data_IF_755785870111
#
_entry.id   IF_755785870111
#
_cell.length_a   1.000
_cell.length_b   1.000
_cell.length_c   1.000
_cell.angle_alpha   90.00
_cell.angle_beta   90.00
_cell.angle_gamma   90.00
#
_symmetry.space_group_name_H-M   'P 1'
#
loop_
_entity.id
_entity.type
_entity.pdbx_description
1 polymer ?
#
# COMPACT_ATOMS: atom_id res chain seq x y z
N UNK A 1 10.43 -1.53 -29.78
CA UNK A 1 11.94 -1.93 -28.62
C UNK A 1 11.99 -0.45 -27.52
N UNK A 2 12.28 0.70 -28.04
CA UNK A 2 12.03 2.10 -27.56
C UNK A 2 11.38 2.06 -26.03
N UNK A 3 10.07 1.69 -26.07
CA UNK A 3 9.10 1.70 -24.62
C UNK A 3 10.40 1.03 -23.52
N UNK A 4 10.54 -0.65 -23.61
CA UNK A 4 11.05 -1.10 -22.75
C UNK A 4 12.73 -1.03 -22.31
N UNK A 5 13.25 -0.01 -23.25
CA UNK A 5 14.54 0.29 -23.24
C UNK A 5 14.54 1.49 -22.00
N UNK A 6 13.80 2.24 -21.97
CA UNK A 6 13.22 3.33 -21.42
C UNK A 6 12.74 3.05 -20.22
N UNK A 7 11.84 1.87 -20.37
CA UNK A 7 11.50 1.47 -18.50
C UNK A 7 12.64 0.66 -17.84
N UNK A 8 13.76 0.32 -18.74
CA UNK A 8 14.64 -0.54 -18.07
C UNK A 8 15.76 0.32 -17.24
N UNK A 9 15.49 1.85 -17.90
CA UNK A 9 17.51 2.86 -17.90
C UNK A 9 16.53 3.60 -16.65
N UNK A 10 14.68 4.07 -16.76
CA UNK A 10 14.25 4.46 -15.57
C UNK A 10 14.13 3.44 -13.94
N UNK A 11 14.40 2.33 -14.54
CA UNK A 11 14.37 1.75 -13.11
C UNK A 11 15.78 1.19 -12.73
N UNK A 12 17.03 1.17 -13.62
CA UNK A 12 18.36 1.67 -12.97
C UNK A 12 18.84 2.79 -12.40
N UNK A 13 18.03 3.74 -12.74
CA UNK A 13 18.16 5.11 -12.34
C UNK A 13 17.70 4.96 -10.67
N UNK A 14 16.44 4.47 -10.57
CA UNK A 14 15.61 4.75 -9.52
C UNK A 14 16.26 3.59 -8.16
N UNK A 15 17.28 2.41 -8.97
CA UNK A 15 17.95 1.80 -8.13
C UNK A 15 18.74 2.11 -7.22
N UNK A 16 19.87 2.91 -8.20
CA UNK A 16 20.84 3.87 -7.67
C UNK A 16 20.67 5.10 -6.78
N UNK A 17 19.74 5.70 -6.93
CA UNK A 17 18.66 6.76 -5.95
C UNK A 17 18.36 6.05 -4.51
N UNK A 18 17.84 4.75 -4.59
CA UNK A 18 17.73 3.99 -3.79
C UNK A 18 18.67 3.52 -2.90
N UNK A 19 19.48 3.04 -3.35
CA UNK A 19 20.99 2.37 -2.54
C UNK A 19 22.08 3.97 -2.14
N UNK A 20 21.72 5.03 -2.85
CA UNK A 20 21.97 6.13 -1.89
C UNK A 20 21.33 6.72 -1.03
N UNK A 21 20.00 6.70 -1.19
CA UNK A 21 18.93 7.00 0.10
C UNK A 21 19.68 6.06 1.14
N UNK A 22 19.68 4.82 1.12
CA UNK A 22 20.03 3.61 2.21
C UNK A 22 21.05 4.18 2.87
N UNK A 23 22.22 4.06 1.77
CA UNK A 23 23.84 4.22 2.26
C UNK A 23 23.86 5.49 3.26
N UNK A 24 22.81 6.74 2.80
CA UNK A 24 22.57 7.73 3.59
C UNK A 24 22.14 7.58 5.25
N UNK A 25 21.34 6.85 4.70
CA UNK A 25 20.91 6.18 6.54
C UNK A 25 21.37 5.24 7.43
N UNK A 26 22.62 4.93 6.62
CA UNK A 26 23.45 4.02 7.38
C UNK A 26 24.63 5.29 8.13
N UNK A 27 24.88 6.49 7.80
CA UNK A 27 26.09 7.11 8.23
C UNK A 27 25.66 7.70 9.25
N UNK A 28 26.48 7.99 10.21
CA UNK A 28 26.60 9.03 11.76
C UNK A 28 25.70 10.12 11.26
N UNK A 29 26.07 10.76 10.08
CA UNK A 29 25.57 12.65 9.88
C UNK A 29 24.10 12.46 9.99
N UNK A 30 23.55 11.57 9.22
CA UNK A 30 21.70 11.46 8.96
C UNK A 30 21.34 11.64 10.64
N UNK A 31 22.01 11.05 11.73
CA UNK A 31 21.40 11.52 13.14
C UNK A 31 22.22 12.61 13.49
N UNK A 32 23.26 13.54 12.99
CA UNK A 32 23.60 14.33 13.95
C UNK A 32 22.84 16.00 13.39
N UNK A 33 22.83 15.93 12.27
CA UNK A 33 22.63 17.10 11.17
C UNK A 33 21.30 17.53 10.93
N UNK A 34 19.85 17.14 11.93
CA UNK A 34 18.96 17.82 11.58
C UNK A 34 18.25 18.93 10.81
N UNK A 35 19.15 19.74 9.85
CA UNK A 35 19.19 21.29 9.49
C UNK A 35 19.36 21.06 8.09
N UNK A 36 20.24 20.10 8.02
CA UNK A 36 20.88 20.10 6.50
C UNK A 36 19.84 18.82 5.75
N UNK A 37 19.96 17.47 6.29
CA UNK A 37 19.72 16.40 5.88
C UNK A 37 18.11 15.99 5.60
N UNK A 38 17.53 17.22 4.32
CA UNK A 38 15.97 16.90 4.19
C UNK A 38 16.55 15.94 2.69
N UNK A 39 16.07 14.75 2.77
CA UNK A 39 16.16 13.84 2.09
C UNK A 39 14.40 13.82 1.21
N UNK A 40 14.25 14.48 0.20
CA UNK A 40 13.64 14.31 -0.64
C UNK A 40 12.55 13.11 -1.08
N UNK A 41 11.46 12.49 -1.75
CA UNK A 41 11.67 11.66 -2.37
C UNK A 41 12.49 11.49 -3.58
N UNK A 42 12.92 10.35 -3.83
CA UNK A 42 13.87 10.36 -5.05
C UNK A 42 13.15 10.50 -6.24
N UNK A 43 13.75 11.45 -7.07
CA UNK A 43 13.11 11.58 -8.40
C UNK A 43 12.83 10.77 -9.93
N UNK A 44 13.52 10.03 -9.69
CA UNK A 44 13.57 8.91 -10.42
C UNK A 44 12.55 7.49 -9.78
N UNK A 45 12.68 7.31 -8.62
CA UNK A 45 11.40 6.71 -7.79
C UNK A 45 10.10 7.33 -7.77
N UNK A 46 10.48 8.70 -7.70
CA UNK A 46 8.95 9.30 -7.91
C UNK A 46 8.51 9.21 -9.53
N UNK A 47 8.99 8.98 -10.44
CA UNK A 47 8.51 8.60 -11.86
C UNK A 47 7.82 7.44 -11.77
N UNK A 48 9.05 6.43 -11.11
CA UNK A 48 8.01 4.94 -11.11
C UNK A 48 6.63 5.46 -10.52
N UNK A 49 6.89 6.03 -9.19
CA UNK A 49 5.91 6.01 -8.06
C UNK A 49 4.69 6.71 -9.00
N UNK A 50 4.67 7.50 -9.88
CA UNK A 50 3.64 8.15 -11.14
C UNK A 50 2.90 7.34 -12.08
N UNK A 51 3.49 6.24 -12.42
CA UNK A 51 3.47 5.23 -12.89
C UNK A 51 2.81 4.14 -12.54
N UNK A 52 2.41 3.77 -11.72
CA UNK A 52 1.84 2.97 -11.22
C UNK A 52 0.23 2.73 -11.44
N UNK A 53 -0.25 1.78 -11.61
CA UNK A 53 -1.94 1.97 -12.44
C UNK A 53 -2.68 2.57 -11.00
N UNK A 54 -3.42 3.64 -11.56
CA UNK A 54 -4.14 3.81 -10.27
C UNK A 54 -3.80 5.41 -9.65
N UNK A 55 -2.35 5.42 -9.73
CA UNK A 55 -1.92 6.42 -8.89
C UNK A 55 -1.94 8.08 -8.95
N UNK A 56 -2.52 8.04 -10.38
CA UNK A 56 -3.14 9.45 -10.90
C UNK A 56 -4.32 9.65 -10.04
N UNK A 57 -5.12 9.37 -9.62
CA UNK A 57 -6.08 9.77 -8.68
C UNK A 57 -6.02 9.29 -6.84
N UNK A 58 -6.37 9.90 -6.19
CA UNK A 58 -6.70 9.50 -4.90
C UNK A 58 -6.87 8.72 -4.54
N UNK A 59 -6.58 7.70 -3.70
CA UNK A 59 -7.51 5.99 -3.63
C UNK A 59 -8.76 6.46 -2.65
N UNK A 60 -8.89 7.48 -1.92
CA UNK A 60 -10.10 7.44 -1.08
C UNK A 60 -11.25 8.06 -1.87
N UNK A 61 -10.73 8.85 -2.75
CA UNK A 61 -11.57 10.52 -3.42
C UNK A 61 -11.88 10.27 -4.45
N UNK A 62 -10.94 9.73 -5.46
CA UNK A 62 -10.26 9.95 -6.69
C UNK A 62 -10.06 11.35 -7.35
N UNK A 63 -9.91 11.77 -6.94
CA UNK A 63 -9.42 13.25 -7.06
C UNK A 63 -8.12 13.34 -7.45
N UNK A 64 -7.67 13.93 -8.94
CA UNK A 64 -6.54 13.82 -9.49
C UNK A 64 -5.67 14.38 -9.10
N UNK A 65 -4.30 13.98 -9.32
CA UNK A 65 -2.82 13.97 -9.48
C UNK A 65 -2.44 14.62 -7.44
N UNK A 66 -2.66 13.10 -7.02
CA UNK A 66 -2.42 13.26 -5.76
C UNK A 66 -1.16 13.53 -4.86
N UNK A 67 -0.83 14.70 -4.02
CA UNK A 67 0.74 14.77 -3.56
C UNK A 67 0.62 14.37 -2.88
N UNK A 68 -0.14 13.88 -1.76
CA UNK A 68 0.17 13.02 -0.20
C UNK A 68 0.42 11.35 -0.43
N UNK A 69 1.08 10.78 0.65
CA UNK A 69 0.98 9.57 0.80
C UNK A 69 0.38 9.03 1.92
N UNK A 70 -0.02 8.22 2.39
CA UNK A 70 -0.67 7.19 3.25
C UNK A 70 0.70 5.84 2.90
N UNK A 71 1.97 5.87 3.66
CA UNK A 71 3.14 5.27 3.24
C UNK A 71 3.02 3.87 4.06
N UNK A 72 1.90 4.11 5.19
CA UNK A 72 1.33 2.57 5.96
C UNK A 72 0.98 1.93 5.16
N UNK A 73 -0.18 2.57 3.95
CA UNK A 73 -0.40 1.54 2.89
C UNK A 73 -0.32 1.61 1.63
N UNK A 74 0.88 2.56 1.15
CA UNK A 74 1.41 2.70 0.07
C UNK A 74 0.89 3.22 -1.23
N UNK A 75 -0.50 4.02 -0.74
CA UNK A 75 -1.21 4.87 -1.61
C UNK A 75 -0.86 5.90 -1.64
N UNK A 76 -1.57 6.39 -2.32
CA UNK A 76 -1.34 8.23 -2.63
C UNK A 76 -2.77 9.01 -2.27
N UNK A 77 -3.12 9.72 -1.93
CA UNK A 77 -4.29 10.59 -1.33
C UNK A 77 -3.94 11.88 -1.68
N UNK A 78 -5.23 12.38 -1.35
CA UNK A 78 -5.09 14.05 -2.20
C UNK A 78 -4.90 15.05 -0.22
N UNK A 79 -4.84 16.08 -0.84
CA UNK A 79 -4.60 16.61 0.38
C UNK A 79 -6.23 16.82 1.63
N UNK A 80 -6.99 16.55 1.02
CA UNK A 80 -8.13 16.77 2.36
C UNK A 80 -7.93 15.37 2.62
N UNK A 81 -7.61 14.29 2.11
CA UNK A 81 -8.05 13.32 2.39
C UNK A 81 -6.33 12.72 3.45
N UNK A 82 -5.66 13.47 2.89
CA UNK A 82 -4.40 13.43 4.08
C UNK A 82 -4.88 14.33 5.05
N UNK A 83 -5.51 14.84 5.54
CA UNK A 83 -5.95 15.37 6.87
C UNK A 83 -7.16 14.58 7.41
N UNK A 84 -8.06 13.36 7.17
CA UNK A 84 -8.30 12.30 7.36
C UNK A 84 -7.49 11.31 7.73
N UNK A 85 -6.57 11.63 7.14
CA UNK A 85 -5.48 10.41 7.50
C UNK A 85 -5.15 10.55 8.98
N UNK A 86 -4.56 11.85 9.00
CA UNK A 86 -3.80 12.43 10.41
C UNK A 86 -4.55 12.22 11.27
N UNK A 87 -6.08 12.03 11.66
CA UNK A 87 -7.18 11.97 12.53
C UNK A 87 -6.78 10.95 13.04
N UNK A 88 -6.81 9.53 12.40
CA UNK A 88 -6.46 8.27 12.69
C UNK A 88 -5.33 8.14 13.16
N UNK A 89 -4.41 9.01 13.50
CA UNK A 89 -2.80 8.75 14.18
C UNK A 89 -1.55 7.96 13.75
N UNK A 90 -0.39 8.19 14.16
CA UNK A 90 0.97 7.67 13.26
C UNK A 90 0.64 6.40 13.17
N UNK A 91 0.04 5.37 14.60
CA UNK A 91 -0.05 4.23 14.36
C UNK A 91 -1.09 3.62 13.04
N UNK A 92 -2.18 4.03 12.76
CA UNK A 92 -2.70 3.39 11.79
C UNK A 92 -2.42 3.98 10.27
N UNK A 93 -2.05 5.34 9.95
CA UNK A 93 -1.69 6.01 8.95
C UNK A 93 -0.48 7.25 8.96
N UNK A 94 0.35 6.64 8.40
CA UNK A 94 1.95 7.61 8.62
C UNK A 94 1.63 8.06 7.04
N UNK A 95 1.46 9.49 7.29
CA UNK A 95 1.13 10.79 6.24
C UNK A 95 2.00 11.29 5.90
N UNK A 96 2.62 11.39 4.87
CA UNK A 96 3.65 12.18 3.74
C UNK A 96 3.56 12.30 2.82
N UNK A 97 3.89 14.01 2.84
CA UNK A 97 3.89 14.76 1.33
C UNK A 97 5.53 14.21 0.37
N UNK A 98 4.59 13.43 -0.83
CA UNK A 98 5.89 13.34 -2.09
C UNK A 98 6.93 14.55 -1.96
N UNK A 99 6.33 15.74 -2.44
CA UNK A 99 7.36 16.67 -2.62
C UNK A 99 8.22 17.32 -1.23
N UNK A 100 7.07 17.49 -0.04
CA UNK A 100 7.92 18.68 1.29
C UNK A 100 8.16 17.91 2.21
N UNK A 101 8.28 16.16 2.32
CA UNK A 101 8.71 15.25 3.47
C UNK A 101 9.73 14.75 3.43
N UNK A 102 11.01 14.25 4.00
CA UNK A 102 11.34 13.45 4.22
C UNK A 102 11.42 12.05 3.91
N UNK A 103 11.92 11.15 3.50
CA UNK A 103 11.60 10.22 3.09
C UNK A 103 12.72 9.38 3.24
N UNK A 104 12.25 7.50 4.37
CA UNK A 104 13.53 6.79 4.22
C UNK A 104 13.27 5.87 3.23
N UNK A 105 14.45 5.51 3.05
CA UNK A 105 14.36 3.78 2.29
C UNK A 105 12.96 3.31 2.03
N UNK A 106 12.98 2.92 3.45
CA UNK A 106 11.97 1.66 3.62
C UNK A 106 10.50 2.50 3.60
N UNK A 107 10.34 4.27 3.63
CA UNK A 107 8.93 4.21 2.78
C UNK A 107 8.97 4.53 1.81
N UNK A 108 10.45 4.93 1.06
CA UNK A 108 10.17 4.87 -0.63
C UNK A 108 9.71 3.06 -1.17
N UNK A 109 10.34 2.35 -0.63
CA UNK A 109 10.10 1.02 -1.15
C UNK A 109 8.32 0.46 -1.09
N UNK A 110 7.99 0.86 0.21
CA UNK A 110 6.37 0.51 0.78
C UNK A 110 5.53 1.27 -0.29
N UNK A 111 5.92 2.76 -0.90
CA UNK A 111 5.03 3.02 -2.17
C UNK A 111 6.05 2.61 -3.20
N UNK A 112 6.62 1.87 -3.87
CA UNK A 112 7.24 1.38 -5.37
C UNK A 112 6.48 0.03 -5.36
N UNK A 113 6.42 -0.76 -3.84
CA UNK A 113 5.73 -1.89 -4.05
C UNK A 113 4.14 -2.26 -3.38
N UNK A 114 3.72 -0.78 -3.54
CA UNK A 114 2.06 -0.77 -2.65
C UNK A 114 1.23 -0.09 -3.86
N UNK A 115 0.44 1.06 -4.38
CA UNK A 115 -0.16 1.59 -5.72
C UNK A 115 -1.73 1.57 -5.21
N UNK A 116 -2.30 2.73 -5.99
CA UNK A 116 -3.31 2.89 -5.38
C UNK A 116 -4.51 1.30 -5.72
N UNK A 117 -4.60 1.71 -7.20
CA UNK A 117 -5.24 0.12 -7.85
C UNK A 117 -4.86 -1.11 -6.79
N UNK A 118 -3.91 -1.35 -6.28
CA UNK A 118 -3.56 -2.87 -5.83
C UNK A 118 -4.13 -2.60 -4.36
N UNK A 119 -4.27 -1.00 -3.88
CA UNK A 119 -4.91 -0.69 -2.73
C UNK A 119 -6.92 -0.71 -2.65
N UNK A 120 -6.99 0.32 -3.84
CA UNK A 120 -8.24 -0.43 -4.04
C UNK A 120 -9.20 -1.75 -4.62
N UNK A 121 -8.59 -2.05 -5.24
CA UNK A 121 -9.43 -3.45 -5.35
C UNK A 121 -8.78 -4.17 -4.45
N UNK A 122 -8.37 -4.46 -3.56
CA UNK A 122 -7.85 -4.60 -2.13
C UNK A 122 -9.68 -4.64 -1.31
N UNK A 123 -9.58 -2.96 -1.05
CA UNK A 123 -10.61 -2.50 -0.39
C UNK A 123 -12.22 -3.09 -1.20
N UNK A 124 -12.25 -2.97 -2.76
CA UNK A 124 -13.08 -3.05 -3.37
C UNK A 124 -13.72 -4.54 -2.92
N UNK A 125 -12.64 -5.71 -2.76
CA UNK A 125 -13.12 -6.82 -2.64
C UNK A 125 -13.27 -7.41 -1.29
N UNK A 126 -13.25 -6.43 -0.31
CA UNK A 126 -13.74 -6.73 0.94
C UNK A 126 -14.47 -5.69 1.48
N UNK A 127 -15.70 -4.87 0.11
CA UNK A 127 -16.96 -4.92 0.75
C UNK A 127 -16.53 -2.94 1.38
N UNK A 128 -15.00 -2.32 0.93
CA UNK A 128 -15.09 -0.88 2.03
C UNK A 128 -14.59 0.22 0.36
N UNK A 129 -15.48 -0.23 -0.68
CA UNK A 129 -15.25 0.76 -1.80
C UNK A 129 -15.39 2.43 -0.97
N UNK A 130 -15.40 3.28 -2.27
CA UNK A 130 -15.19 5.01 -1.50
C UNK A 130 -16.42 5.34 -2.47
N UNK A 131 -17.55 4.30 -2.67
CA UNK A 131 -19.16 4.85 -3.60
C UNK A 131 -20.00 4.34 -3.03
N UNK A 132 -19.78 3.08 -1.82
CA UNK A 132 -21.32 2.62 -1.52
C UNK A 132 -21.89 3.38 0.02
N UNK A 133 -22.20 4.49 -0.54
CA UNK A 133 -23.51 4.67 0.71
C UNK A 133 -24.56 5.59 -0.19
N UNK A 134 -24.94 4.86 -1.22
CA UNK A 134 -26.99 4.63 -1.69
C UNK A 134 -27.27 3.30 -1.98
N UNK A 135 -28.01 2.69 -1.09
CA UNK A 135 -28.84 1.85 -1.36
C UNK A 135 -29.38 1.05 -0.25
N UNK A 136 -30.44 0.88 0.29
CA UNK A 136 -31.26 -0.27 0.55
C UNK A 136 -30.48 -0.66 2.57
N UNK A 137 -31.34 -0.49 3.00
CA UNK A 137 -32.86 -0.86 3.58
C UNK A 137 -33.25 0.10 4.92
N UNK A 138 -34.47 0.60 5.23
CA UNK A 138 -35.13 1.31 6.01
C UNK A 138 -35.50 0.32 6.94
N UNK A 139 -35.02 0.22 8.35
CA UNK A 139 -36.01 -0.23 9.91
C UNK A 139 -36.52 0.68 10.33
N UNK A 140 -37.31 1.07 10.72
CA UNK A 140 -38.25 2.16 11.06
C UNK A 140 -37.72 1.60 12.54
N UNK A 141 -37.48 2.61 13.82
CA UNK A 141 -38.43 2.86 15.16
C UNK A 141 -37.55 4.10 15.71
N UNK A 142 -38.55 5.34 15.69
CA UNK A 142 -38.34 6.02 16.95
C UNK A 142 -37.47 7.07 16.90
N UNK A 143 -38.23 8.24 16.68
CA UNK A 143 -38.31 9.55 17.70
C UNK A 143 -37.28 9.91 18.04
N UNK A 144 -36.19 11.31 17.76
CA UNK A 144 -36.55 12.69 18.22
C UNK A 144 -35.45 13.56 17.73
N UNK A 145 -35.72 14.90 17.54
CA UNK A 145 -34.85 16.20 17.26
C UNK A 145 -34.10 16.30 16.20
N UNK A 146 -34.41 17.38 15.70
CA UNK A 146 -34.01 18.48 14.33
C UNK A 146 -32.59 18.58 14.21
N UNK A 147 -31.37 18.64 14.15
CA UNK A 147 -30.44 19.35 13.62
C UNK A 147 -29.84 19.37 12.03
N UNK A 148 -29.66 20.41 11.44
CA UNK A 148 -29.43 20.88 10.27
C UNK A 148 -28.06 19.84 10.03
N UNK A 149 -28.34 19.12 9.34
CA UNK A 149 -27.06 18.19 8.84
C UNK A 149 -26.90 18.41 7.27
N UNK A 150 -25.17 19.07 7.27
CA UNK A 150 -25.02 19.34 5.93
C UNK A 150 -23.39 18.34 6.33
N UNK A 151 -23.10 17.23 5.79
CA UNK A 151 -21.74 16.76 5.18
C UNK A 151 -20.80 15.59 6.31
N UNK A 152 -21.26 15.36 7.57
CA UNK A 152 -20.75 14.46 8.17
C UNK A 152 -20.44 12.94 8.09
N UNK A 153 -21.62 12.54 7.10
CA UNK A 153 -21.02 11.02 6.53
C UNK A 153 -20.09 10.88 6.11
N UNK A 154 -19.42 11.70 5.20
CA UNK A 154 -18.44 11.15 4.69
C UNK A 154 -16.65 11.36 4.93
N UNK A 155 -16.93 11.93 6.22
CA UNK A 155 -15.52 12.14 7.31
C UNK A 155 -15.35 10.34 7.67
N UNK A 156 -16.54 10.32 8.59
CA UNK A 156 -16.24 8.71 9.27
C UNK A 156 -16.29 7.63 8.42
N UNK A 157 -16.35 7.31 7.05
CA UNK A 157 -16.23 6.64 6.02
C UNK A 157 -14.58 5.78 5.95
N UNK A 158 -14.25 7.21 5.37
CA UNK A 158 -12.51 6.46 5.76
C UNK A 158 -12.00 6.55 6.62
N UNK A 159 -12.24 6.96 7.82
CA UNK A 159 -11.65 6.60 9.17
C UNK A 159 -11.97 5.50 9.45
N UNK A 160 -12.86 5.07 9.80
CA UNK A 160 -13.67 3.63 9.95
C UNK A 160 -13.19 2.56 8.73
N UNK A 161 -13.01 2.78 7.29
CA UNK A 161 -11.99 1.69 6.64
C UNK A 161 -10.98 1.47 7.06
N UNK A 162 -10.29 2.47 7.50
CA UNK A 162 -8.66 2.15 8.02
C UNK A 162 -8.57 1.19 9.39
N UNK A 163 -9.74 1.67 10.08
CA UNK A 163 -9.87 0.77 11.21
C UNK A 163 -10.70 -0.53 10.80
N UNK A 164 -10.90 -1.18 10.30
CA UNK A 164 -11.14 -2.69 10.13
C UNK A 164 -9.69 -3.38 9.83
N UNK A 165 -10.26 -4.93 10.50
CA UNK A 165 -9.27 -5.83 10.36
C UNK A 165 -8.55 -5.86 9.05
N UNK A 166 -9.39 -5.76 7.92
CA UNK A 166 -9.01 -6.18 6.67
C UNK A 166 -7.87 -4.85 5.88
N UNK A 167 -8.28 -3.62 6.21
CA UNK A 167 -6.60 -3.01 6.30
C UNK A 167 -5.96 -3.21 7.31
N UNK A 168 -6.48 -3.30 8.54
CA UNK A 168 -4.91 -3.93 9.31
C UNK A 168 -4.54 -5.15 9.20
N UNK A 169 -5.13 -5.99 8.32
CA UNK A 169 -4.28 -6.94 7.62
C UNK A 169 -3.45 -7.09 6.19
N UNK A 170 -4.08 -5.64 5.12
CA UNK A 170 -3.18 -5.00 4.50
C UNK A 170 -1.99 -4.35 4.93
N UNK A 171 -1.98 -3.78 5.90
CA UNK A 171 -0.79 -2.65 6.38
C UNK A 171 0.21 -3.79 6.66
N UNK A 172 0.01 -4.91 7.89
CA UNK A 172 0.40 -5.50 7.86
C UNK A 172 1.26 -6.32 7.18
N UNK A 173 0.63 -7.21 5.94
CA UNK A 173 1.31 -7.79 4.82
C UNK A 173 1.92 -6.93 3.82
N UNK A 174 1.46 -5.24 3.88
CA UNK A 174 2.52 -4.76 3.48
C UNK A 174 4.36 -4.73 3.85
N UNK A 175 4.06 -4.05 4.83
CA UNK A 175 4.79 -4.08 6.07
C UNK A 175 5.59 -4.99 5.89
N UNK A 176 5.16 -5.76 5.74
CA UNK A 176 5.91 -7.92 6.31
C UNK A 176 6.66 -8.21 4.68
N UNK A 177 5.95 -7.32 3.49
CA UNK A 177 6.35 -7.84 2.15
C UNK A 177 7.49 -6.64 2.25
N UNK A 178 7.27 -5.34 2.62
CA UNK A 178 8.70 -4.20 2.16
C UNK A 178 9.56 -4.86 2.83
N UNK A 179 9.35 -5.64 4.17
CA UNK A 179 10.75 -5.87 5.01
C UNK A 179 11.64 -7.00 4.14
N UNK A 180 10.79 -8.06 3.47
CA UNK A 180 11.43 -9.06 2.57
C UNK A 180 11.76 -8.46 1.64
N UNK A 181 11.96 -7.47 0.75
CA UNK A 181 12.46 -6.93 -0.84
C UNK A 181 13.46 -5.88 0.25
N UNK A 182 13.46 -5.25 0.94
CA UNK A 182 14.41 -4.82 1.77
C UNK A 182 15.57 -6.02 2.19
N UNK A 183 15.51 -6.89 2.69
CA UNK A 183 17.05 -7.63 3.44
C UNK A 183 17.06 -8.75 2.00
N UNK A 184 16.13 -8.86 1.00
CA UNK A 184 16.73 -9.60 -0.50
C UNK A 184 17.98 -8.38 -1.23
N UNK A 185 18.14 -6.97 -0.21
CA UNK A 185 19.41 -6.73 -1.14
C UNK A 185 18.86 -5.38 -1.93
N UNK A 186 19.75 -4.95 -3.12
CA UNK A 186 19.34 -4.30 -4.43
C UNK A 186 17.95 -4.73 -4.52
N UNK A 187 17.15 -3.74 -5.02
CA UNK A 187 15.91 -3.12 -5.50
C UNK A 187 16.18 -4.11 -6.96
N UNK A 188 14.73 -4.95 -7.36
CA UNK A 188 14.45 -5.23 -8.85
C UNK A 188 13.80 -4.77 -9.02
N UNK A 189 12.74 -4.38 -8.87
CA UNK A 189 11.27 -3.12 -9.45
C UNK A 189 10.35 -4.47 -8.87
N UNK A 190 9.21 -4.06 -8.70
CA UNK A 190 7.71 -4.16 -8.26
C UNK A 190 7.42 -5.60 -9.41
N UNK A 191 7.77 -5.53 -10.52
CA UNK A 191 7.11 -6.75 -11.21
C UNK A 191 8.10 -7.94 -10.78
N UNK A 192 9.55 -7.47 -9.93
CA UNK A 192 10.13 -9.23 -9.82
C UNK A 192 9.46 -9.41 -8.59
N UNK A 193 9.24 -8.42 -7.84
CA UNK A 193 8.63 -9.11 -6.41
C UNK A 193 7.26 -9.60 -6.64
N UNK A 194 6.55 -9.18 -7.83
CA UNK A 194 5.09 -10.00 -7.59
C UNK A 194 5.36 -11.59 -8.18
N UNK A 195 6.43 -11.80 -9.30
CA UNK A 195 6.21 -12.86 -9.90
C UNK A 195 6.93 -14.20 -9.02
N UNK A 196 7.94 -13.28 -8.03
CA UNK A 196 8.55 -14.54 -6.65
C UNK A 196 7.47 -14.16 -6.04
N UNK A 197 6.55 -13.80 -5.88
CA UNK A 197 5.45 -13.20 -5.05
C UNK A 197 4.59 -15.10 -5.41
N UNK A 198 4.10 -15.17 -6.72
CA UNK A 198 3.10 -15.84 -7.19
C UNK A 198 3.95 -17.41 -7.71
N UNK A 199 5.10 -17.49 -8.13
CA UNK A 199 6.03 -18.28 -7.97
C UNK A 199 6.09 -19.21 -6.58
N UNK A 200 6.10 -18.53 -5.63
CA UNK A 200 5.75 -18.97 -3.84
C UNK A 200 4.37 -19.43 -3.98
N UNK A 201 3.46 -18.78 -4.61
CA UNK A 201 1.78 -19.32 -3.77
C UNK A 201 1.55 -20.61 -4.69
N UNK A 202 2.25 -20.73 -6.27
CA UNK A 202 2.08 -21.74 -6.84
C UNK A 202 2.98 -23.30 -6.49
N UNK A 203 4.06 -22.93 -6.06
CA UNK A 203 4.76 -24.54 -5.05
C UNK A 203 3.89 -24.45 -3.96
N UNK A 204 3.70 -23.68 -3.30
CA UNK A 204 3.07 -23.95 -2.11
C UNK A 204 1.66 -25.00 -2.38
N UNK A 205 0.83 -24.44 -3.35
CA UNK A 205 -0.03 -25.20 -3.82
C UNK A 205 0.05 -26.50 -4.18
N UNK A 206 1.19 -26.63 -5.06
CA UNK A 206 1.62 -28.00 -5.53
C UNK A 206 1.84 -28.94 -4.31
N UNK A 207 2.89 -28.39 -3.03
CA UNK A 207 2.82 -28.61 -1.85
C UNK A 207 1.84 -29.29 -1.14
N UNK A 208 0.62 -28.57 -1.15
CA UNK A 208 -0.36 -29.23 -0.33
C UNK A 208 -1.41 -29.92 -1.01
N UNK A 209 -1.45 -29.89 -2.86
CA UNK A 209 -1.67 -30.95 -3.66
C UNK A 209 -1.34 -32.43 -3.36
N UNK A 210 -0.06 -32.43 -2.91
CA UNK A 210 0.95 -33.61 -3.01
C UNK A 210 0.78 -34.10 -1.85
N UNK A 211 0.78 -33.01 -0.44
CA UNK A 211 0.20 -34.00 0.67
C UNK A 211 -1.12 -34.60 0.69
N UNK A 212 -2.30 -34.02 0.03
CA UNK A 212 -3.17 -34.14 -0.07
C UNK A 212 -3.58 -35.74 -0.47
N UNK A 213 -2.40 -35.66 -1.76
CA UNK A 213 -2.66 -36.97 -2.66
C UNK A 213 -1.92 -38.24 -1.58
N UNK A 214 -1.28 -37.74 -0.77
CA UNK A 214 -0.52 -38.78 0.12
C UNK A 214 -1.18 -39.57 0.87
N UNK A 215 -2.07 -39.06 1.68
CA UNK A 215 -3.53 -38.84 2.73
C UNK A 215 -4.46 -39.72 2.10
N UNK A 216 -4.97 -39.46 0.73
CA UNK A 216 -6.07 -39.99 0.34
C UNK A 216 -5.60 -41.64 -0.21
N UNK A 217 -4.89 -42.28 0.06
CA UNK A 217 -4.48 -43.43 -0.32
C UNK A 217 -4.41 -44.47 0.72
N UNK A 218 -4.92 -44.24 1.90
CA UNK A 218 -5.17 -44.69 3.12
C UNK A 218 -6.96 -45.09 2.83
N UNK A 219 -6.75 -46.50 2.07
CA UNK A 219 -7.84 -47.43 2.18
C UNK A 219 -8.34 -47.71 3.42
N UNK A 220 -9.46 -48.02 3.72
CA UNK A 220 -9.99 -48.35 4.87
C UNK A 220 -10.13 -49.77 5.30
N UNK A 221 -9.23 -50.83 4.73
CA UNK A 221 -10.01 -52.31 5.49
C UNK A 221 -10.94 -52.34 6.71
N UNK A 222 -11.60 -52.28 6.11
CA UNK A 222 -13.12 -52.50 6.90
C UNK A 222 -13.24 -53.93 6.99
N UNK A 223 -12.64 -54.48 8.15
CA UNK A 223 -12.62 -56.24 8.35
C UNK A 223 -14.16 -56.54 8.77
N UNK A 224 -14.71 -57.38 7.70
CA UNK A 224 -15.95 -58.24 8.13
C UNK A 224 -15.72 -59.23 9.47
#
# INVERSE_FOLDING_TARGET
QSQSQSQSENLKTAVLELEELRRWEETKEAQYNSCTGHRRFPPACLNLLKNISGNFFCVDCEASNPQWATVTYGGLICLQCSGKHRQLGVQMSVVRSITMDSWTHKNVLAMLEGGNKQLGDFFSRHGLSSSETHSHSPTINTSAHTHSSHDDSNVNAIVDRYQTNAALFYKKNLSDHVDRVEKSGEYKGRDHSRKKNQKNKNSSNRRGRKQLRAEGGKEVEVKV
#
